data_IF_170741849794
#
_entry.id   IF_170741849794
#
_cell.length_a   1.000
_cell.length_b   1.000
_cell.length_c   1.000
_cell.angle_alpha   90.00
_cell.angle_beta   90.00
_cell.angle_gamma   90.00
#
_symmetry.space_group_name_H-M   'P 1'
#
loop_
_entity.id
_entity.type
_entity.pdbx_description
1 polymer ?
#
# COMPACT_ATOMS: atom_id res chain seq x y z
N UNK A 1 13.75 -49.77 -56.15
CA UNK A 1 12.36 -49.37 -56.81
C UNK A 1 12.00 -49.12 -55.28
N UNK A 2 11.41 -47.72 -55.35
CA UNK A 2 11.22 -47.40 -54.20
C UNK A 2 11.53 -46.97 -52.97
N UNK A 3 12.09 -45.75 -52.25
CA UNK A 3 12.08 -44.25 -52.52
C UNK A 3 12.27 -43.71 -51.05
N UNK A 4 12.99 -42.89 -50.58
CA UNK A 4 12.77 -42.11 -49.58
C UNK A 4 11.90 -40.63 -49.16
N UNK A 5 11.24 -41.16 -47.97
CA UNK A 5 10.53 -39.93 -47.59
C UNK A 5 11.02 -39.02 -46.31
N UNK A 6 11.74 -38.36 -46.19
CA UNK A 6 12.45 -37.30 -44.93
C UNK A 6 10.77 -36.80 -44.23
N UNK A 7 11.36 -36.62 -42.73
CA UNK A 7 11.48 -35.19 -42.05
C UNK A 7 11.73 -35.96 -40.72
N UNK A 8 12.68 -34.72 -40.29
CA UNK A 8 13.16 -34.52 -38.75
C UNK A 8 12.00 -33.49 -38.32
N UNK A 9 12.06 -33.71 -37.11
CA UNK A 9 11.44 -32.91 -35.78
C UNK A 9 12.44 -33.06 -34.50
N UNK A 10 13.55 -31.85 -33.74
CA UNK A 10 13.99 -31.41 -32.25
C UNK A 10 12.39 -31.64 -31.50
N UNK A 11 12.61 -32.20 -30.40
CA UNK A 11 12.36 -30.88 -29.28
C UNK A 11 12.45 -31.49 -27.44
N UNK A 12 13.85 -31.93 -27.29
CA UNK A 12 14.28 -31.41 -26.12
C UNK A 12 13.44 -31.44 -24.48
N UNK A 13 13.53 -31.76 -23.66
CA UNK A 13 13.46 -31.65 -22.47
C UNK A 13 12.15 -31.96 -21.59
N UNK A 14 11.40 -32.75 -21.16
CA UNK A 14 10.54 -32.26 -20.32
C UNK A 14 11.61 -31.89 -18.46
N UNK A 15 11.84 -31.17 -18.41
CA UNK A 15 12.01 -30.48 -16.97
C UNK A 15 10.34 -30.76 -16.81
N UNK A 16 10.18 -31.55 -15.69
CA UNK A 16 9.33 -31.06 -14.60
C UNK A 16 9.60 -29.74 -13.97
N UNK A 17 8.69 -29.41 -14.13
CA UNK A 17 8.71 -27.84 -13.43
C UNK A 17 8.75 -28.14 -11.79
N UNK A 18 10.44 -27.82 -11.48
CA UNK A 18 10.52 -28.22 -10.20
C UNK A 18 9.81 -27.43 -8.89
N UNK A 19 9.16 -26.19 -9.11
CA UNK A 19 7.78 -25.23 -8.88
C UNK A 19 6.95 -25.84 -8.50
N UNK A 20 6.17 -26.48 -8.79
CA UNK A 20 4.60 -27.01 -8.91
C UNK A 20 4.43 -27.46 -7.59
N UNK A 21 5.48 -28.30 -6.34
CA UNK A 21 5.71 -28.25 -5.05
C UNK A 21 5.09 -27.53 -3.87
N UNK A 22 5.97 -25.67 -4.36
CA UNK A 22 5.59 -24.91 -3.76
C UNK A 22 4.77 -23.58 -5.02
N UNK A 23 3.86 -23.91 -4.91
CA UNK A 23 3.10 -22.93 -4.18
C UNK A 23 2.56 -22.36 -3.52
N UNK A 24 3.39 -21.60 -3.16
CA UNK A 24 3.39 -20.45 -1.46
C UNK A 24 1.85 -20.20 -1.91
N UNK A 25 0.84 -20.23 -0.69
CA UNK A 25 -0.61 -19.64 -0.90
C UNK A 25 -0.25 -18.68 -1.45
N UNK A 26 -0.87 -18.16 -2.21
CA UNK A 26 -1.29 -17.07 -2.81
C UNK A 26 -1.68 -15.49 -1.67
N UNK A 27 -0.46 -15.06 -1.55
CA UNK A 27 -0.50 -13.43 -0.26
C UNK A 27 -1.99 -13.07 -0.17
N UNK A 28 -2.72 -13.28 0.71
CA UNK A 28 -3.82 -13.11 0.98
C UNK A 28 -4.23 -11.87 1.86
N UNK A 29 -4.44 -10.64 1.33
CA UNK A 29 -4.01 -9.37 2.36
C UNK A 29 -5.38 -9.83 3.29
N UNK A 30 -6.79 -10.00 3.12
CA UNK A 30 -7.89 -10.11 3.57
C UNK A 30 -7.34 -11.10 5.04
N UNK A 31 -6.74 -12.38 5.10
CA UNK A 31 -6.41 -13.08 5.87
C UNK A 31 -5.67 -12.40 6.99
N UNK A 32 -4.27 -11.27 6.39
CA UNK A 32 -3.07 -10.78 7.07
C UNK A 32 -3.78 -9.73 8.01
N UNK A 33 -4.34 -8.84 7.07
CA UNK A 33 -4.57 -7.47 8.02
C UNK A 33 -6.13 -7.35 8.38
N UNK A 34 -7.28 -8.31 8.11
CA UNK A 34 -8.76 -8.54 8.37
C UNK A 34 -9.01 -9.56 9.54
N UNK A 35 -8.51 -9.32 10.69
CA UNK A 35 -8.53 -10.61 11.80
C UNK A 35 -10.40 -10.07 12.58
N UNK A 36 -10.77 -9.30 12.58
CA UNK A 36 -11.98 -8.98 12.94
C UNK A 36 -13.12 -8.83 11.83
N UNK A 37 -13.55 -8.80 10.79
CA UNK A 37 -14.68 -8.71 10.04
C UNK A 37 -15.66 -7.44 10.60
N UNK A 38 -16.19 -8.27 11.17
CA UNK A 38 -17.67 -7.72 11.96
C UNK A 38 -17.47 -6.45 12.87
N UNK A 39 -16.02 -5.70 12.96
CA UNK A 39 -15.63 -5.02 13.80
C UNK A 39 -14.89 -3.95 12.97
N UNK A 40 -13.83 -4.53 11.86
CA UNK A 40 -12.86 -3.36 10.84
C UNK A 40 -13.45 -3.22 9.73
N UNK A 41 -13.28 -1.75 9.57
CA UNK A 41 -14.31 -1.05 7.94
C UNK A 41 -13.17 -0.17 7.93
N UNK A 42 -13.25 0.10 6.48
CA UNK A 42 -12.32 1.06 5.92
C UNK A 42 -13.22 2.35 5.79
N UNK A 43 -12.34 3.45 5.85
CA UNK A 43 -13.22 5.22 5.98
C UNK A 43 -11.83 6.00 5.42
N UNK A 44 -12.57 6.98 4.30
CA UNK A 44 -11.33 7.73 4.12
C UNK A 44 -10.75 8.69 5.42
N UNK A 45 -9.76 9.22 4.81
CA UNK A 45 -8.98 9.73 6.29
C UNK A 45 -9.52 11.61 6.19
N UNK A 46 -10.30 11.85 7.18
CA UNK A 46 -10.40 13.35 6.96
C UNK A 46 -9.49 14.35 6.70
N UNK A 47 -8.25 14.15 7.23
CA UNK A 47 -7.34 15.34 6.80
C UNK A 47 -5.50 14.66 6.64
N UNK A 48 -5.33 15.30 6.27
CA UNK A 48 -3.62 15.25 5.86
C UNK A 48 -2.78 15.35 7.39
N UNK A 49 -2.57 13.98 7.82
CA UNK A 49 -1.75 13.58 8.77
C UNK A 49 0.00 13.03 8.76
N UNK A 50 0.58 14.18 7.79
CA UNK A 50 1.47 13.80 7.52
C UNK A 50 2.73 13.19 8.05
N UNK A 51 2.70 13.65 9.60
CA UNK A 51 3.88 13.21 10.21
C UNK A 51 3.51 11.71 10.85
N UNK A 52 2.33 10.90 10.72
CA UNK A 52 1.87 9.58 10.77
C UNK A 52 1.50 8.96 9.41
N UNK A 53 2.22 10.02 8.32
CA UNK A 53 2.16 9.99 6.60
C UNK A 53 1.15 9.19 6.23
N UNK A 54 -0.55 9.55 6.72
CA UNK A 54 -1.36 9.37 6.38
C UNK A 54 -2.11 10.99 5.61
N UNK A 55 -2.64 10.90 4.49
CA UNK A 55 -2.85 11.82 3.74
C UNK A 55 -4.48 11.95 3.71
N UNK A 56 -4.96 13.05 3.24
CA UNK A 56 -6.68 13.27 3.19
C UNK A 56 -7.11 12.32 2.26
N UNK A 57 -8.13 11.57 2.06
CA UNK A 57 -8.44 10.57 1.39
C UNK A 57 -7.76 9.46 1.23
N UNK A 58 -6.86 9.25 2.05
CA UNK A 58 -6.33 7.88 2.08
C UNK A 58 -7.40 6.85 3.10
N UNK A 59 -7.08 5.54 2.56
CA UNK A 59 -8.05 4.35 3.05
C UNK A 59 -7.95 4.22 4.76
N UNK A 60 -8.29 4.23 5.37
CA UNK A 60 -8.09 3.83 6.97
C UNK A 60 -8.37 2.61 7.15
N UNK A 61 -8.20 1.60 7.63
CA UNK A 61 -8.93 0.13 8.44
C UNK A 61 -9.01 0.95 10.46
N UNK A 62 -9.95 0.86 10.34
CA UNK A 62 -10.29 1.44 11.74
C UNK A 62 -10.90 -0.04 12.57
N UNK A 63 -10.71 -0.47 13.47
CA UNK A 63 -11.17 -1.61 14.28
C UNK A 63 -11.99 -0.96 15.46
N UNK A 64 -13.12 -1.16 15.85
CA UNK A 64 -14.07 -0.82 16.54
C UNK A 64 -13.94 -1.38 18.18
N UNK A 65 -13.80 -3.19 17.89
CA UNK A 65 -13.39 -3.61 19.10
C UNK A 65 -11.99 -3.58 19.93
N UNK A 66 -10.43 -2.89 19.08
CA UNK A 66 -9.72 -2.69 20.02
C UNK A 66 -10.26 -1.73 20.88
N UNK A 67 -9.16 -2.06 22.33
CA UNK A 67 -8.63 -0.43 23.17
C UNK A 67 -7.49 -0.35 22.45
N UNK A 68 -7.36 1.09 22.64
CA UNK A 68 -6.25 1.85 22.09
C UNK A 68 -4.86 1.86 23.13
N UNK A 69 -3.70 1.42 22.65
CA UNK A 69 -2.61 1.44 22.89
C UNK A 69 -2.41 3.08 22.97
N UNK A 70 -1.00 3.49 23.80
CA UNK A 70 -0.61 4.42 24.01
C UNK A 70 0.02 4.84 22.61
N UNK A 71 0.66 4.30 21.83
CA UNK A 71 1.38 4.80 20.43
C UNK A 71 0.09 4.71 19.24
N UNK A 72 -0.73 4.19 19.64
CA UNK A 72 -2.28 4.25 18.88
C UNK A 72 -3.03 5.39 18.35
N UNK A 73 -2.84 5.72 16.80
CA UNK A 73 -3.83 6.57 15.87
C UNK A 73 -5.19 5.91 16.39
N UNK A 74 -5.91 6.86 16.64
CA UNK A 74 -7.56 6.11 17.22
C UNK A 74 -8.44 7.67 16.07
N UNK A 75 -9.39 7.38 15.42
CA UNK A 75 -10.65 8.24 14.52
C UNK A 75 -11.32 8.63 15.59
N UNK A 76 -11.55 9.65 16.15
CA UNK A 76 -12.33 10.45 16.80
C UNK A 76 -13.57 10.68 15.87
N UNK A 77 -15.06 11.01 16.72
CA UNK A 77 -15.84 11.90 15.96
C UNK A 77 -16.42 13.46 17.18
N UNK A 78 -16.51 14.06 16.55
CA UNK A 78 -17.61 15.13 17.19
C UNK A 78 -18.35 16.39 16.30
N UNK A 79 -19.34 16.32 16.72
CA UNK A 79 -20.33 17.15 15.79
C UNK A 79 -20.25 16.69 14.30
N UNK A 80 -20.60 15.55 13.89
CA UNK A 80 -20.38 14.69 12.63
C UNK A 80 -19.03 15.00 12.00
N UNK A 81 -18.28 15.87 12.40
CA UNK A 81 -16.43 15.88 12.02
C UNK A 81 -16.03 14.77 12.58
N UNK A 82 -14.66 13.92 11.53
CA UNK A 82 -14.22 12.82 11.71
C UNK A 82 -12.72 13.26 11.79
N UNK A 83 -11.84 12.91 13.04
CA UNK A 83 -10.84 13.66 13.40
C UNK A 83 -9.45 12.25 13.53
N UNK A 84 -8.26 12.27 13.35
CA UNK A 84 -7.20 11.58 13.28
C UNK A 84 -6.26 12.17 14.67
N UNK A 85 -6.49 11.26 15.77
CA UNK A 85 -5.41 11.36 17.34
C UNK A 85 -4.24 10.56 17.80
N UNK A 86 -3.35 10.82 17.85
CA UNK A 86 -2.48 9.88 18.86
C UNK A 86 -3.34 9.76 20.24
N UNK A 87 -3.33 8.58 20.31
CA UNK A 87 -3.74 8.45 21.70
C UNK A 87 -3.28 8.69 22.98
N UNK A 88 -1.87 9.13 23.02
CA UNK A 88 -0.79 9.74 23.87
C UNK A 88 -1.26 11.12 24.25
N UNK A 89 -1.34 11.92 23.00
CA UNK A 89 -1.89 13.13 23.18
C UNK A 89 -2.99 13.62 24.01
N UNK A 90 -4.14 12.33 23.80
CA UNK A 90 -5.48 13.19 24.47
C UNK A 90 -5.30 12.49 26.12
N UNK A 91 -4.22 11.61 25.92
CA UNK A 91 -3.88 11.40 27.61
C UNK A 91 -3.37 12.60 28.34
N UNK A 92 -2.18 13.31 27.61
CA UNK A 92 -1.22 14.23 28.30
C UNK A 92 -1.84 15.24 28.34
N UNK A 93 -2.84 15.99 27.54
CA UNK A 93 -3.86 17.03 27.37
C UNK A 93 -4.37 17.24 28.58
N UNK A 94 -3.93 17.89 29.87
CA UNK A 94 -4.52 18.31 30.96
C UNK A 94 -5.56 19.77 30.75
N UNK A 95 -6.01 20.16 29.66
CA UNK A 95 -6.24 21.25 29.18
C UNK A 95 -7.67 21.28 28.15
N UNK A 96 -8.14 19.90 28.69
CA UNK A 96 -9.59 19.78 27.76
C UNK A 96 -10.36 20.11 29.12
N UNK A 97 -11.77 21.27 28.74
CA UNK A 97 -12.49 21.48 30.10
C UNK A 97 -13.51 20.05 29.89
N UNK A 98 -14.04 19.77 31.23
CA UNK A 98 -15.07 18.78 30.70
C UNK A 98 -16.43 19.04 29.95
N UNK A 99 -17.03 20.14 29.46
CA UNK A 99 -18.10 20.35 28.55
C UNK A 99 -17.44 19.97 27.07
N UNK A 100 -16.41 19.99 26.77
CA UNK A 100 -15.04 19.53 25.25
C UNK A 100 -16.04 18.33 25.00
N UNK A 101 -15.96 17.31 26.09
CA UNK A 101 -16.16 15.94 25.99
C UNK A 101 -17.33 15.31 25.88
N UNK A 102 -18.17 16.23 25.68
CA UNK A 102 -19.75 15.28 25.86
C UNK A 102 -19.98 15.12 24.71
N UNK A 103 -19.82 15.37 23.16
CA UNK A 103 -19.65 15.19 22.26
C UNK A 103 -18.89 14.02 21.63
N UNK A 104 -17.90 13.96 21.79
CA UNK A 104 -16.36 13.29 21.20
C UNK A 104 -16.77 11.57 21.73
N UNK A 105 -16.87 10.98 20.33
CA UNK A 105 -16.97 9.58 20.21
C UNK A 105 -15.86 8.55 19.59
N UNK A 106 -14.98 7.76 20.63
CA UNK A 106 -13.93 7.09 19.35
C UNK A 106 -14.88 6.13 19.33
N UNK A 107 -14.42 5.96 17.70
CA UNK A 107 -15.11 5.60 16.56
C UNK A 107 -14.33 3.95 16.30
N UNK A 108 -13.03 3.64 16.63
CA UNK A 108 -11.80 2.62 16.87
C UNK A 108 -10.49 3.13 16.77
N UNK A 109 -9.92 2.37 16.22
CA UNK A 109 -7.89 2.23 16.60
C UNK A 109 -7.84 2.13 14.89
N UNK A 110 -7.09 2.83 14.42
CA UNK A 110 -6.45 2.88 13.22
C UNK A 110 -5.44 1.85 13.45
N UNK A 111 -5.50 1.01 12.48
CA UNK A 111 -4.96 -0.17 12.16
C UNK A 111 -3.69 -0.36 10.77
N UNK A 112 -4.19 0.13 10.08
CA UNK A 112 -3.41 0.64 8.65
C UNK A 112 -3.85 1.32 7.84
N UNK A 113 -3.41 2.25 7.36
CA UNK A 113 -3.65 3.30 6.29
C UNK A 113 -3.10 3.00 5.26
N UNK A 114 -3.46 3.06 4.46
CA UNK A 114 -3.40 2.51 2.63
C UNK A 114 -3.53 3.77 1.60
N UNK A 115 -2.37 4.88 1.42
CA UNK A 115 -2.35 5.43 0.29
C UNK A 115 -2.52 5.24 -1.55
N UNK A 116 -2.96 6.18 -2.02
CA UNK A 116 -3.11 5.66 -3.43
C UNK A 116 -2.24 6.42 -4.22
N UNK A 117 -1.51 6.22 -4.95
CA UNK A 117 -0.73 6.97 -6.06
C UNK A 117 -1.49 6.73 -8.02
N UNK A 118 -2.49 6.20 -7.81
CA UNK A 118 -3.48 6.57 -8.98
C UNK A 118 -5.39 7.10 -8.81
N UNK A 119 -5.63 7.34 -9.00
CA UNK A 119 -7.34 8.04 -9.45
C UNK A 119 -8.15 6.98 -10.20
N UNK A 120 -8.94 7.58 -10.13
CA UNK A 120 -10.36 7.56 -9.66
C UNK A 120 -9.80 6.49 -8.02
N UNK A 121 -10.27 6.63 -6.84
CA UNK A 121 -10.17 6.06 -5.65
C UNK A 121 -11.58 5.85 -5.41
N UNK A 122 -12.75 5.32 -6.12
CA UNK A 122 -13.94 4.98 -5.12
C UNK A 122 -13.76 4.07 -4.19
N UNK A 123 -14.81 4.48 -3.21
CA UNK A 123 -14.60 3.33 -2.01
C UNK A 123 -15.54 1.89 -3.01
N UNK A 124 -15.33 1.00 -3.32
CA UNK A 124 -16.41 0.31 -3.73
C UNK A 124 -17.69 0.19 -3.11
N UNK A 125 -19.03 0.21 -3.83
CA UNK A 125 -19.82 0.03 -2.93
C UNK A 125 -20.25 -1.04 -2.84
N UNK A 126 -19.65 -0.81 -1.14
CA UNK A 126 -20.28 -2.27 -0.44
C UNK A 126 -22.00 -1.52 0.05
N UNK A 127 -22.68 -2.75 -0.88
CA UNK A 127 -24.11 -3.53 -0.62
C UNK A 127 -24.51 -3.72 0.42
N UNK A 128 -23.56 -3.82 1.51
CA UNK A 128 -23.62 -4.73 2.69
C UNK A 128 -22.37 -4.75 3.77
N UNK A 129 -22.67 -3.77 4.77
CA UNK A 129 -21.72 -3.56 5.86
C UNK A 129 -21.17 -4.61 6.67
N UNK A 130 -21.08 -5.58 6.06
CA UNK A 130 -21.17 -7.11 6.86
C UNK A 130 -19.93 -7.76 6.00
N UNK A 131 -19.20 -7.71 4.60
CA UNK A 131 -17.87 -8.01 4.50
C UNK A 131 -16.97 -7.20 3.62
N UNK A 132 -16.01 -6.69 4.36
CA UNK A 132 -14.84 -6.03 4.01
C UNK A 132 -13.80 -7.55 3.24
N UNK A 133 -13.10 -7.05 2.22
CA UNK A 133 -12.40 -7.92 1.64
C UNK A 133 -11.56 -7.59 0.89
N UNK A 134 -10.03 -7.37 2.07
CA UNK A 134 -8.98 -6.29 1.11
C UNK A 134 -8.78 -6.89 0.67
N UNK A 135 -8.63 -7.96 0.28
CA UNK A 135 -7.69 -8.92 -0.92
C UNK A 135 -8.10 -8.17 -2.44
N UNK A 136 -10.02 -8.52 -2.33
CA UNK A 136 -10.68 -7.85 -3.84
C UNK A 136 -10.59 -6.57 -4.24
N UNK A 137 -10.40 -5.86 -2.88
CA UNK A 137 -10.17 -4.05 -2.60
C UNK A 137 -8.57 -3.68 -3.58
N UNK A 138 -7.45 -4.21 -3.44
CA UNK A 138 -6.20 -3.67 -3.81
C UNK A 138 -5.55 -4.72 -4.59
N UNK A 139 -6.23 -5.40 -4.74
CA UNK A 139 -5.53 -6.82 -6.10
C UNK A 139 -6.51 -6.89 -7.24
N UNK A 140 -6.06 -6.41 -7.97
CA UNK A 140 -6.93 -6.55 -9.83
C UNK A 140 -6.24 -7.83 -10.31
N UNK A 141 -5.15 -7.83 -10.10
CA UNK A 141 -4.67 -8.95 -11.21
C UNK A 141 -3.66 -9.78 -10.29
N UNK A 142 -3.86 -10.56 -9.95
CA UNK A 142 -2.96 -11.76 -8.38
C UNK A 142 -1.59 -11.99 -9.26
N UNK A 143 -1.59 -12.66 -10.55
CA UNK A 143 -0.47 -13.37 -11.02
C UNK A 143 0.46 -11.49 -11.38
N UNK A 144 0.17 -10.56 -11.60
CA UNK A 144 1.05 -9.25 -11.99
C UNK A 144 1.19 -8.51 -10.62
N UNK A 145 0.69 -8.77 -9.69
CA UNK A 145 0.67 -7.71 -8.21
C UNK A 145 1.68 -8.43 -7.70
N UNK A 146 2.37 -7.00 -6.88
CA UNK A 146 3.65 -8.04 -6.51
C UNK A 146 4.17 -6.89 -4.89
N UNK A 147 3.71 -7.85 -3.85
CA UNK A 147 4.62 -6.75 -2.31
C UNK A 147 5.71 -6.63 -2.50
N UNK A 148 6.12 -5.72 -2.08
CA UNK A 148 7.70 -5.40 -1.39
C UNK A 148 8.01 -4.33 -0.11
N UNK A 149 8.27 -4.55 0.41
CA UNK A 149 8.86 -3.53 1.79
C UNK A 149 9.93 -2.60 1.51
N UNK A 150 8.91 -1.33 1.94
CA UNK A 150 10.08 0.05 1.42
C UNK A 150 10.80 -0.18 2.29
N UNK A 151 12.23 0.53 2.38
CA UNK A 151 13.33 0.75 2.41
C UNK A 151 13.92 2.53 2.51
N UNK A 152 14.63 2.96 3.94
CA UNK A 152 14.95 4.69 3.67
C UNK A 152 13.69 5.66 3.84
N UNK A 153 14.06 7.05 3.21
CA UNK A 153 13.00 7.70 3.63
C UNK A 153 12.65 8.96 2.56
N UNK A 154 13.30 8.73 1.31
CA UNK A 154 13.73 9.72 0.03
C UNK A 154 11.97 9.52 -0.63
N UNK A 155 10.87 8.86 -0.42
CA UNK A 155 9.64 9.07 -0.57
C UNK A 155 8.92 9.19 0.24
N UNK A 156 9.32 10.31 1.45
CA UNK A 156 8.41 10.26 2.67
C UNK A 156 7.67 11.63 2.38
N UNK A 157 6.12 12.16 2.75
CA UNK A 157 5.72 11.21 3.46
C UNK A 157 4.85 10.53 3.92
N UNK A 158 4.71 10.06 2.49
CA UNK A 158 3.96 8.70 1.97
C UNK A 158 4.50 7.35 2.00
N UNK A 159 5.09 7.17 1.84
CA UNK A 159 6.37 6.10 2.06
C UNK A 159 6.91 6.18 3.00
N UNK A 160 6.80 5.22 4.37
CA UNK A 160 8.46 5.15 5.31
C UNK A 160 8.88 3.85 5.31
N UNK A 161 10.22 4.09 5.87
CA UNK A 161 10.78 2.52 6.20
C UNK A 161 10.03 1.54 6.66
N UNK A 162 9.73 0.54 6.17
CA UNK A 162 8.58 -0.60 6.63
C UNK A 162 7.26 -0.72 6.23
N UNK A 163 6.75 0.06 5.24
CA UNK A 163 6.17 0.00 4.43
C UNK A 163 5.98 -1.32 3.47
N UNK A 164 4.46 -1.26 3.17
CA UNK A 164 4.14 -2.87 2.31
C UNK A 164 3.64 -1.64 1.08
N UNK A 165 4.64 -1.85 -0.13
CA UNK A 165 4.00 -1.58 -1.52
C UNK A 165 3.65 -2.38 -1.80
N UNK A 166 2.14 -2.10 -2.58
CA UNK A 166 1.84 -2.68 -3.70
C UNK A 166 2.03 -2.47 -5.26
N UNK A 167 2.62 -3.08 -5.87
CA UNK A 167 3.53 -2.91 -7.21
C UNK A 167 2.43 -3.66 -8.14
N UNK A 168 1.94 -3.21 -9.59
CA UNK A 168 1.65 -3.55 -10.09
C UNK A 168 2.17 -3.75 -11.48
N UNK A 169 2.78 -5.45 -11.87
CA UNK A 169 3.98 -4.99 -13.41
C UNK A 169 3.17 -4.96 -14.50
N UNK A 170 1.82 -5.72 -14.50
CA UNK A 170 0.79 -4.98 -15.96
C UNK A 170 0.95 -3.60 -16.47
N UNK A 171 0.70 -2.50 -15.15
CA UNK A 171 0.46 -1.17 -16.00
C UNK A 171 1.59 -0.58 -16.40
N UNK A 172 1.70 -0.14 -17.41
CA UNK A 172 2.80 0.98 -18.13
C UNK A 172 2.64 2.22 -16.70
N UNK A 173 4.28 3.13 -16.55
CA UNK A 173 3.94 3.75 -16.26
C UNK A 173 3.63 5.49 -16.52
N UNK A 174 2.98 6.30 -16.19
CA UNK A 174 1.95 7.60 -16.43
C UNK A 174 3.28 8.79 -16.42
N UNK A 175 2.83 9.86 -16.41
CA UNK A 175 3.29 11.28 -15.68
C UNK A 175 3.06 11.15 -14.33
N UNK A 176 4.41 11.53 -13.49
CA UNK A 176 3.58 11.21 -11.73
C UNK A 176 4.05 10.24 -10.92
N UNK A 177 3.44 9.24 -11.72
CA UNK A 177 3.33 7.83 -11.15
C UNK A 177 4.96 7.50 -9.90
N UNK A 178 4.24 6.80 -8.68
CA UNK A 178 5.70 5.99 -8.26
C UNK A 178 5.72 4.82 -8.77
N UNK A 179 7.09 4.71 -8.62
CA UNK A 179 8.01 3.32 -9.51
C UNK A 179 8.94 2.73 -8.42
N UNK A 180 9.14 1.29 -8.81
CA UNK A 180 10.23 0.85 -8.31
C UNK A 180 11.35 0.31 -9.71
N UNK A 181 12.11 0.97 -9.72
CA UNK A 181 12.87 0.55 -10.74
C UNK A 181 14.33 0.39 -10.31
N UNK A 182 15.10 -0.82 -11.59
CA UNK A 182 16.73 -1.03 -11.17
C UNK A 182 17.23 0.27 -12.00
N UNK A 183 17.82 1.13 -11.08
CA UNK A 183 19.18 2.30 -12.04
C UNK A 183 20.16 2.04 -11.72
N UNK A 184 21.06 1.57 -13.00
CA UNK A 184 22.47 1.69 -13.04
C UNK A 184 23.12 0.42 -11.39
N UNK A 185 22.37 -0.82 -11.36
CA UNK A 185 22.32 -1.72 -10.24
C UNK A 185 21.39 -1.33 -9.30
N UNK A 186 21.28 -0.18 -9.15
CA UNK A 186 20.75 -0.19 -7.41
C UNK A 186 18.61 0.01 -7.36
N UNK A 187 18.40 -0.49 -6.88
CA UNK A 187 16.37 -0.80 -6.35
C UNK A 187 16.34 0.81 -5.73
N UNK A 188 15.62 1.76 -6.74
CA UNK A 188 15.07 3.00 -6.44
C UNK A 188 13.47 2.72 -6.88
N UNK A 189 12.87 3.44 -5.24
CA UNK A 189 11.55 4.07 -5.34
C UNK A 189 11.80 5.29 -5.63
N UNK A 190 11.13 5.70 -7.03
CA UNK A 190 10.59 7.21 -7.31
C UNK A 190 10.11 7.54 -8.27
N UNK A 191 8.86 8.77 -7.81
CA UNK A 191 8.72 9.56 -8.92
C UNK A 191 9.07 9.65 -10.26
N UNK A 192 7.99 9.46 -11.32
CA UNK A 192 8.66 9.38 -12.73
C UNK A 192 8.19 10.64 -13.63
N UNK A 193 8.77 11.28 -13.87
CA UNK A 193 8.38 12.68 -14.97
C UNK A 193 8.72 11.94 -16.04
N UNK A 194 8.19 11.41 -17.06
CA UNK A 194 8.67 10.93 -18.30
C UNK A 194 8.62 11.66 -19.32
N UNK A 195 8.09 12.83 -19.52
CA UNK A 195 8.03 14.13 -20.58
C UNK A 195 9.38 14.59 -19.96
N UNK A 196 9.98 15.11 -18.95
CA UNK A 196 11.88 15.59 -18.60
C UNK A 196 12.33 14.49 -18.34
N UNK A 197 12.02 13.47 -18.71
CA UNK A 197 12.89 12.11 -18.19
C UNK A 197 14.09 12.30 -16.95
N UNK A 198 13.17 12.69 -15.88
CA UNK A 198 13.09 12.86 -14.48
C UNK A 198 13.09 11.74 -13.99
N UNK A 199 13.80 11.89 -12.73
CA UNK A 199 13.40 10.69 -11.45
C UNK A 199 13.21 11.73 -10.15
N UNK A 200 12.39 12.15 -8.79
CA UNK A 200 11.86 12.91 -8.24
C UNK A 200 11.61 11.74 -6.60
N UNK A 201 12.15 12.56 -5.76
CA UNK A 201 11.69 11.73 -4.21
C UNK A 201 10.46 12.50 -4.05
N UNK A 202 9.83 12.40 -3.20
CA UNK A 202 8.55 13.09 -2.38
C UNK A 202 8.92 13.74 -1.63
N UNK A 203 10.13 13.32 -0.81
CA UNK A 203 10.91 13.94 -0.02
C UNK A 203 12.05 15.34 -0.34
N UNK A 204 11.68 16.08 -0.07
CA UNK A 204 12.65 17.45 -0.74
C UNK A 204 14.05 17.58 -0.66
N UNK A 205 14.45 16.67 0.34
CA UNK A 205 16.01 16.69 1.12
C UNK A 205 16.41 15.68 0.35
N UNK A 206 16.25 14.99 -0.87
CA UNK A 206 16.92 14.28 -1.86
C UNK A 206 16.54 14.78 -3.29
N UNK A 207 17.64 15.09 -3.71
CA UNK A 207 17.60 15.69 -5.14
C UNK A 207 17.40 14.41 -6.53
N UNK A 208 16.52 15.49 -7.31
CA UNK A 208 15.68 14.98 -8.36
C UNK A 208 17.14 14.59 -9.40
N UNK A 209 16.79 13.46 -9.89
CA UNK A 209 17.91 12.59 -11.00
C UNK A 209 18.02 12.52 -11.98
N UNK A 210 18.21 13.27 -13.15
CA UNK A 210 18.30 13.54 -15.10
C UNK A 210 18.60 12.05 -15.41
N UNK A 211 17.39 11.42 -15.98
CA UNK A 211 18.09 10.40 -16.53
C UNK A 211 18.14 10.50 -17.97
N UNK A 212 19.82 9.96 -18.05
CA UNK A 212 20.82 9.90 -19.55
C UNK A 212 20.70 9.07 -19.86
N UNK A 213 20.86 8.91 -21.68
CA UNK A 213 20.82 7.65 -22.34
C UNK A 213 21.62 6.46 -21.95
N UNK A 214 23.31 7.02 -21.44
CA UNK A 214 24.07 5.65 -20.84
C UNK A 214 23.17 5.38 -19.09
N UNK A 215 22.14 5.52 -18.91
CA UNK A 215 21.93 4.71 -17.77
C UNK A 215 20.98 3.73 -18.40
N UNK A 216 21.38 2.60 -17.20
CA UNK A 216 20.57 1.20 -17.90
C UNK A 216 19.26 1.86 -16.51
N UNK A 217 18.21 1.47 -17.25
CA UNK A 217 16.85 1.96 -16.53
C UNK A 217 15.90 0.86 -16.58
N UNK A 218 15.40 0.04 -15.66
CA UNK A 218 14.44 -1.17 -15.90
C UNK A 218 13.65 -1.03 -15.21
N UNK A 219 11.81 -0.76 -15.67
CA UNK A 219 10.91 -0.12 -14.80
C UNK A 219 10.71 -2.33 -14.15
N UNK A 220 10.32 -2.27 -12.35
CA UNK A 220 10.05 -3.35 -11.82
C UNK A 220 8.38 -3.18 -11.32
N UNK A 221 7.72 -2.29 -11.83
CA UNK A 221 6.43 -2.10 -11.35
C UNK A 221 6.00 -1.12 -10.64
N UNK A 222 5.17 -0.86 -11.22
CA UNK A 222 4.60 1.19 -10.40
C UNK A 222 3.89 0.73 -9.18
N UNK A 223 4.17 1.91 -8.60
CA UNK A 223 3.50 1.45 -7.22
C UNK A 223 1.96 2.06 -6.89
N UNK A 224 1.33 0.77 -6.91
CA UNK A 224 -0.53 1.46 -6.81
C UNK A 224 -0.79 2.13 -5.71
N UNK A 225 -0.33 1.11 -4.29
CA UNK A 225 -0.67 1.39 -2.85
C UNK A 225 0.59 1.48 -1.94
N UNK A 226 0.81 2.35 -0.64
CA UNK A 226 1.49 2.15 0.09
C UNK A 226 0.57 1.77 1.44
N UNK A 227 1.03 0.40 1.91
CA UNK A 227 0.09 0.19 3.07
C UNK A 227 1.35 0.13 4.13
N UNK A 228 -0.10 1.16 5.01
CA UNK A 228 1.18 1.66 6.44
C UNK A 228 0.39 0.85 7.89
N UNK A 229 1.23 -0.35 8.49
CA UNK A 229 0.71 -0.69 9.95
C UNK A 229 1.22 0.32 11.11
N UNK A 230 -0.30 0.84 11.44
CA UNK A 230 -0.38 1.82 12.66
C UNK A 230 -0.19 0.77 13.94
N UNK A 231 -0.58 -0.28 13.66
CA UNK A 231 -0.85 -1.14 14.99
C UNK A 231 0.03 -2.89 14.20
N UNK A 232 0.97 -2.86 15.12
CA UNK A 232 1.28 -4.17 14.39
C UNK A 232 0.72 -5.12 14.84
N UNK A 233 0.74 -6.41 13.85
CA UNK A 233 -0.04 -7.58 14.02
C UNK A 233 0.42 -8.60 15.15
N UNK A 234 -0.71 -8.97 15.37
CA UNK A 234 -0.05 -9.95 16.51
C UNK A 234 -0.37 -11.15 15.57
N UNK A 235 0.64 -11.99 15.43
CA UNK A 235 0.45 -13.37 14.57
C UNK A 235 0.44 -14.15 15.74
N UNK A 236 -0.88 -14.73 15.96
CA UNK A 236 -1.46 -15.46 17.44
C UNK A 236 -0.23 -16.76 17.20
#
# INVERSE_FOLDING_TARGET
MIALNNTVSASITGFENPTLQFRDQALNLNELFVYSPSSQRIIHSPSNELSLGIAEGDWLLVDSSRQPLLSDVVLMLSHDESYLVKWENLRNSSTFSASDFEEIIMVGVVTMSIHHYRHPVLLPEHESMICLDLHKLLVEQEHSTVICKADGESMRPFVHSGDLLLLERHLKPNENDVCILALNNDIVCKRVHLRSRCLSSDNPKFYDYQVSDSDYLRLHGVVRYSLRLHRPICMG
#
